data_IF_370040973083
#
_entry.id   IF_370040973083
#
_cell.length_a   1.000
_cell.length_b   1.000
_cell.length_c   1.000
_cell.angle_alpha   90.00
_cell.angle_beta   90.00
_cell.angle_gamma   90.00
#
_symmetry.space_group_name_H-M   'P 1'
#
loop_
_entity.id
_entity.type
_entity.pdbx_description
1 polymer ?
#
# COMPACT_ATOMS: atom_id res chain seq x y z
N UNK A 1 -11.59 3.41 -20.80
CA UNK A 1 -10.85 3.20 -20.27
C UNK A 1 -9.65 2.71 -20.68
N UNK A 2 -8.32 3.63 -20.53
CA UNK A 2 -7.09 3.50 -20.94
C UNK A 2 -6.20 2.47 -20.11
N UNK A 3 -5.64 1.86 -20.98
CA UNK A 3 -4.79 0.51 -20.41
C UNK A 3 -3.62 0.42 -20.93
N UNK A 4 -2.43 0.41 -20.20
CA UNK A 4 -1.15 0.12 -20.94
C UNK A 4 -0.22 -1.07 -19.83
N UNK A 5 0.34 -2.30 -20.76
CA UNK A 5 1.16 -3.07 -20.16
C UNK A 5 2.51 -2.73 -19.87
N UNK A 6 3.63 -2.78 -19.26
CA UNK A 6 4.62 -2.71 -19.28
C UNK A 6 5.27 -4.21 -18.31
N UNK A 7 6.78 -4.20 -19.07
CA UNK A 7 7.79 -5.12 -18.18
C UNK A 7 9.36 -4.58 -18.35
N UNK A 8 10.02 -4.74 -17.50
CA UNK A 8 11.43 -4.73 -17.47
C UNK A 8 12.05 -5.44 -16.88
N UNK A 9 13.18 -5.80 -16.97
CA UNK A 9 14.50 -6.66 -16.08
C UNK A 9 14.51 -5.56 -14.81
N UNK A 10 13.91 -5.97 -13.75
CA UNK A 10 14.64 -5.44 -12.71
C UNK A 10 16.12 -6.13 -11.56
N UNK A 11 17.25 -4.43 -11.96
CA UNK A 11 18.56 -4.96 -11.31
C UNK A 11 18.23 -5.28 -9.54
N UNK A 12 17.04 -4.51 -9.02
CA UNK A 12 17.01 -4.87 -8.02
C UNK A 12 16.53 -6.22 -7.53
N UNK A 13 15.65 -6.65 -8.33
CA UNK A 13 15.12 -7.76 -8.00
C UNK A 13 16.01 -9.23 -8.45
N UNK A 14 16.58 -8.62 -9.86
CA UNK A 14 16.96 -9.82 -10.71
C UNK A 14 16.22 -10.48 -11.47
N UNK A 15 14.64 -10.16 -11.96
CA UNK A 15 13.72 -11.04 -12.54
C UNK A 15 13.25 -9.49 -13.08
N UNK A 16 12.56 -10.21 -14.37
CA UNK A 16 11.55 -9.80 -15.01
C UNK A 16 10.52 -9.12 -14.46
N UNK A 17 9.77 -8.05 -14.03
CA UNK A 17 9.07 -7.16 -13.24
C UNK A 17 7.84 -6.80 -14.68
N UNK A 18 6.66 -6.57 -13.70
CA UNK A 18 5.47 -6.23 -14.49
C UNK A 18 4.60 -5.52 -14.17
N UNK A 19 4.20 -4.39 -14.69
CA UNK A 19 2.62 -3.51 -14.06
C UNK A 19 2.13 -3.30 -15.25
N UNK A 20 0.51 -2.59 -14.56
CA UNK A 20 -0.45 -1.92 -15.74
C UNK A 20 -0.56 -1.15 -15.23
N UNK A 21 -0.60 0.20 -16.78
CA UNK A 21 -1.12 1.47 -16.23
C UNK A 21 -2.82 1.75 -16.55
N UNK A 22 -3.88 1.94 -15.70
CA UNK A 22 -5.17 2.31 -15.66
C UNK A 22 -5.20 4.16 -15.55
N UNK A 23 -5.61 4.06 -16.97
CA UNK A 23 -5.79 6.00 -17.02
C UNK A 23 -4.98 6.79 -18.12
N UNK A 24 -5.26 8.12 -18.23
CA UNK A 24 -3.78 8.96 -18.91
C UNK A 24 -3.96 10.11 -18.42
N UNK A 25 -4.28 10.30 -16.81
CA UNK A 25 -4.47 11.59 -16.34
C UNK A 25 -4.26 11.86 -14.55
N UNK A 26 -4.36 12.63 -14.09
CA UNK A 26 -5.03 12.80 -12.59
C UNK A 26 -3.42 12.49 -12.05
N UNK A 27 -4.43 12.75 -10.51
CA UNK A 27 -2.91 12.29 -9.36
C UNK A 27 -2.18 10.75 -9.61
N UNK A 28 -1.07 9.83 -9.97
CA UNK A 28 -0.80 8.62 -9.92
C UNK A 28 -0.95 8.06 -8.48
N UNK A 29 -1.46 7.08 -8.92
CA UNK A 29 -1.79 6.16 -7.30
C UNK A 29 -0.90 4.26 -7.54
N UNK A 30 0.06 3.86 -6.58
CA UNK A 30 0.63 2.86 -7.03
C UNK A 30 -0.26 1.83 -6.39
N UNK A 31 -0.47 1.31 -6.77
CA UNK A 31 -1.65 0.08 -6.60
C UNK A 31 -1.04 -1.26 -6.75
N UNK A 32 -0.78 -1.77 -4.95
CA UNK A 32 -0.35 -2.66 -4.55
C UNK A 32 -1.39 -4.27 -4.64
N UNK A 33 -1.66 -5.27 -4.99
CA UNK A 33 -2.09 -6.25 -4.82
C UNK A 33 -2.28 -6.62 -3.36
N UNK A 34 -3.34 -7.95 -3.70
CA UNK A 34 -3.38 -8.74 -2.40
C UNK A 34 -2.03 -9.99 -1.69
N UNK A 35 -2.18 -10.53 -0.99
CA UNK A 35 -1.01 -11.47 -0.32
C UNK A 35 -0.75 -12.62 -1.83
N UNK A 36 0.54 -12.24 -2.11
CA UNK A 36 0.68 -13.40 -3.94
C UNK A 36 -0.09 -12.83 -4.81
N UNK A 37 -0.99 -11.75 -5.09
CA UNK A 37 -1.08 -11.34 -6.39
C UNK A 37 -0.41 -10.59 -6.93
N UNK A 38 -1.18 -10.48 -8.54
CA UNK A 38 -0.34 -10.09 -9.75
C UNK A 38 -0.54 -8.60 -10.07
N UNK A 39 -0.01 -7.67 -10.37
CA UNK A 39 -0.31 -6.65 -11.27
C UNK A 39 -1.70 -6.56 -11.84
N UNK A 40 -2.21 -7.88 -12.70
CA UNK A 40 -3.83 -7.69 -13.10
C UNK A 40 -4.27 -8.14 -11.98
N UNK A 41 -4.65 -8.51 -10.99
CA UNK A 41 -5.62 -9.10 -10.26
C UNK A 41 -6.91 -8.12 -9.72
N UNK A 42 -6.19 -6.71 -9.61
CA UNK A 42 -7.46 -5.41 -9.24
C UNK A 42 -8.52 -5.26 -10.05
N UNK A 43 -8.03 -5.92 -11.71
CA UNK A 43 -8.98 -5.99 -13.32
C UNK A 43 -9.73 -6.83 -13.06
N UNK A 44 -9.07 -8.23 -12.70
CA UNK A 44 -9.60 -9.24 -12.80
C UNK A 44 -10.86 -9.68 -11.52
N UNK A 45 -10.39 -8.60 -10.55
CA UNK A 45 -11.65 -8.50 -9.24
C UNK A 45 -12.17 -7.19 -9.53
N UNK A 46 -12.55 -6.54 -10.46
CA UNK A 46 -13.69 -5.62 -10.72
C UNK A 46 -13.72 -4.55 -9.94
N UNK A 47 -12.17 -3.71 -9.64
CA UNK A 47 -11.81 -2.70 -8.63
C UNK A 47 -11.97 -1.90 -10.11
N UNK A 48 -11.40 -1.58 -11.22
CA UNK A 48 -11.04 -0.98 -12.10
C UNK A 48 -12.12 -0.29 -12.58
N UNK A 49 -13.57 -1.07 -12.84
CA UNK A 49 -15.02 -0.96 -12.58
C UNK A 49 -15.22 0.17 -11.92
N UNK A 50 -15.00 -0.39 -10.61
CA UNK A 50 -15.36 0.66 -9.56
C UNK A 50 -15.01 1.62 -9.11
N UNK A 51 -13.81 1.90 -9.62
CA UNK A 51 -13.07 3.54 -10.14
C UNK A 51 -12.92 3.97 -11.07
N UNK A 52 -13.73 3.52 -12.23
CA UNK A 52 -13.43 3.54 -13.63
C UNK A 52 -14.03 5.18 -14.15
N UNK A 53 -15.29 5.49 -13.44
CA UNK A 53 -15.43 6.95 -13.63
C UNK A 53 -14.29 8.19 -13.35
N UNK A 54 -13.71 8.14 -12.10
CA UNK A 54 -12.22 8.91 -11.74
C UNK A 54 -11.29 8.47 -12.78
N UNK A 55 -10.79 7.55 -13.15
CA UNK A 55 -9.91 7.32 -14.21
C UNK A 55 -10.52 8.14 -15.74
N UNK A 56 -11.51 7.78 -16.08
CA UNK A 56 -11.92 8.24 -17.18
C UNK A 56 -12.22 9.07 -17.08
N UNK A 57 -12.82 10.15 -16.02
CA UNK A 57 -12.50 12.12 -15.87
C UNK A 57 -11.18 12.63 -15.51
N UNK A 58 -10.10 11.67 -16.19
CA UNK A 58 -8.52 12.18 -15.55
C UNK A 58 -8.19 12.50 -14.03
N UNK A 59 -9.45 12.27 -13.57
CA UNK A 59 -9.04 12.74 -12.28
C UNK A 59 -7.84 12.10 -11.08
N UNK A 60 -8.07 10.53 -11.51
CA UNK A 60 -6.43 9.37 -11.25
C UNK A 60 -6.49 8.44 -11.88
N UNK A 61 -4.77 8.13 -12.18
CA UNK A 61 -4.48 7.00 -12.71
C UNK A 61 -3.78 6.18 -11.86
N UNK A 62 -3.71 4.51 -11.71
CA UNK A 62 -3.23 3.75 -11.02
C UNK A 62 -2.37 2.63 -12.16
N UNK A 63 -1.23 2.41 -11.56
CA UNK A 63 0.05 1.84 -11.15
C UNK A 63 -0.10 0.50 -10.64
N UNK A 64 -0.71 -0.63 -11.30
CA UNK A 64 -1.00 -1.64 -10.66
C UNK A 64 0.46 -2.78 -10.36
N UNK A 65 1.03 -2.78 -9.84
CA UNK A 65 2.94 -3.29 -9.70
C UNK A 65 2.38 -4.65 -9.42
N UNK A 66 3.57 -5.60 -9.57
CA UNK A 66 3.31 -6.58 -9.59
C UNK A 66 4.17 -7.11 -7.76
N UNK A 67 3.90 -8.05 -7.07
CA UNK A 67 4.46 -8.34 -5.60
C UNK A 67 5.34 -9.55 -5.90
N UNK A 68 6.15 -9.37 -4.92
CA UNK A 68 7.06 -10.70 -4.66
C UNK A 68 6.91 -11.56 -3.19
N UNK A 69 5.67 -11.61 -2.75
CA UNK A 69 5.85 -11.94 -1.98
C UNK A 69 5.62 -13.22 -1.14
N UNK A 70 6.03 -14.12 -1.95
CA UNK A 70 6.04 -15.78 -1.83
C UNK A 70 7.70 -15.61 -2.15
N UNK A 71 8.50 -14.36 -2.57
CA UNK A 71 10.12 -14.56 -2.14
C UNK A 71 10.22 -13.74 -0.74
N UNK A 72 9.37 -13.07 -0.36
CA UNK A 72 9.68 -12.56 0.47
C UNK A 72 8.81 -12.81 2.10
N UNK A 73 8.12 -11.89 2.32
CA UNK A 73 7.21 -12.03 3.67
C UNK A 73 6.02 -13.54 3.69
N UNK A 74 5.74 -14.05 2.49
CA UNK A 74 4.72 -15.12 2.39
C UNK A 74 5.80 -16.54 2.11
N UNK A 75 7.12 -16.21 2.22
CA UNK A 75 8.21 -17.26 1.71
C UNK A 75 8.10 -17.96 3.08
N UNK A 76 7.67 -18.60 3.82
CA UNK A 76 7.31 -19.53 4.89
C UNK A 76 8.60 -21.02 4.91
N UNK A 77 8.71 -21.06 3.95
CA UNK A 77 9.94 -21.73 4.21
C UNK A 77 11.41 -20.85 4.37
N UNK A 78 11.93 -19.95 4.36
CA UNK A 78 12.86 -18.61 4.47
C UNK A 78 12.77 -18.21 6.14
N UNK A 79 14.19 -18.67 6.59
CA UNK A 79 13.88 -17.44 7.80
C UNK A 79 13.98 -15.90 7.76
N UNK A 80 12.99 -15.38 8.97
CA UNK A 80 12.36 -13.82 8.70
C UNK A 80 13.14 -12.99 8.37
N UNK A 81 14.30 -13.36 9.07
CA UNK A 81 15.42 -12.28 8.44
C UNK A 81 15.60 -12.39 6.29
N UNK A 82 15.79 -13.36 5.93
CA UNK A 82 15.99 -13.53 4.58
C UNK A 82 14.61 -13.04 3.83
N UNK A 83 13.77 -13.02 4.23
CA UNK A 83 12.30 -12.72 3.74
C UNK A 83 12.53 -11.01 3.67
N UNK A 84 13.64 -10.81 4.79
CA UNK A 84 13.20 -8.89 4.96
C UNK A 84 14.09 -8.48 3.95
N UNK A 85 15.18 -9.19 3.74
CA UNK A 85 16.14 -8.55 3.03
C UNK A 85 15.69 -8.94 1.54
N UNK A 86 14.50 -9.67 1.18
CA UNK A 86 13.64 -9.46 -0.17
C UNK A 86 12.81 -8.69 -0.44
N UNK A 87 12.30 -8.19 1.49
CA UNK A 87 11.38 -7.38 0.65
C UNK A 87 12.12 -5.99 0.55
N UNK A 88 13.14 -5.63 1.03
CA UNK A 88 14.25 -3.88 1.09
C UNK A 88 14.74 -4.50 -0.68
N UNK A 89 15.09 -5.17 -1.32
CA UNK A 89 15.07 -5.43 -2.56
C UNK A 89 14.03 -5.33 -3.47
N UNK A 90 12.71 -5.42 -2.49
CA UNK A 90 11.29 -5.05 -3.70
C UNK A 90 11.14 -3.75 -3.16
N UNK A 91 11.43 -2.94 -2.12
CA UNK A 91 11.48 -1.67 -1.72
C UNK A 91 12.35 -0.88 -2.87
N UNK A 92 13.78 -0.94 -3.05
CA UNK A 92 14.45 -0.60 -4.28
C UNK A 92 13.94 -0.72 -5.56
N UNK A 93 12.86 -1.63 -6.06
CA UNK A 93 12.67 -1.77 -6.98
C UNK A 93 11.25 -0.77 -7.33
N UNK A 94 10.44 -0.21 -6.51
CA UNK A 94 9.54 0.56 -5.96
C UNK A 94 9.84 1.87 -5.89
N UNK A 95 11.17 2.07 -5.55
CA UNK A 95 11.82 3.59 -5.16
C UNK A 95 12.44 3.82 -6.16
N UNK A 96 13.38 3.08 -6.95
CA UNK A 96 14.18 3.40 -7.82
C UNK A 96 14.47 3.18 -9.43
N UNK A 97 12.60 2.00 -9.64
CA UNK A 97 12.59 1.90 -10.93
C UNK A 97 11.14 2.35 -10.95
N UNK A 98 10.05 1.81 -10.06
CA UNK A 98 8.61 2.47 -10.29
C UNK A 98 8.44 3.94 -10.21
N UNK A 99 8.72 4.32 -9.17
CA UNK A 99 8.77 5.90 -8.98
C UNK A 99 9.06 6.83 -10.51
N UNK A 100 10.49 6.30 -10.44
CA UNK A 100 11.15 6.96 -12.02
C UNK A 100 9.88 6.80 -13.45
N UNK A 101 9.73 5.64 -13.60
CA UNK A 101 8.82 5.11 -14.10
C UNK A 101 7.66 5.91 -14.64
N UNK A 102 6.93 6.43 -13.28
CA UNK A 102 5.80 7.37 -12.97
C UNK A 102 6.04 8.91 -13.40
N UNK A 103 7.11 9.16 -12.80
CA UNK A 103 7.36 10.43 -13.05
C UNK A 103 7.34 11.00 -14.80
N UNK A 104 8.04 9.89 -15.64
CA UNK A 104 7.80 10.50 -16.90
C UNK A 104 6.52 10.52 -17.84
N UNK A 105 4.95 10.18 -17.00
CA UNK A 105 4.29 9.57 -17.09
C UNK A 105 3.16 10.24 -16.91
N UNK A 106 1.18 10.04 -17.08
CA UNK A 106 0.18 10.59 -16.34
C UNK A 106 0.93 10.88 -15.10
N UNK A 107 0.28 12.18 -14.63
CA UNK A 107 0.05 12.21 -13.20
C UNK A 107 1.96 12.38 -12.48
N UNK A 108 3.16 12.33 -13.18
CA UNK A 108 3.95 12.21 -12.70
C UNK A 108 4.95 13.71 -12.22
N UNK A 109 4.27 14.43 -12.20
CA UNK A 109 4.47 15.80 -11.32
C UNK A 109 4.11 15.80 -10.07
N UNK A 110 3.30 15.32 -9.83
CA UNK A 110 2.78 15.19 -8.55
C UNK A 110 3.53 13.98 -7.30
N UNK A 111 3.22 14.56 -6.31
CA UNK A 111 3.60 13.23 -5.30
C UNK A 111 2.65 12.37 -5.61
N UNK A 112 2.65 11.05 -5.57
CA UNK A 112 2.35 9.78 -5.53
C UNK A 112 1.35 9.78 -4.39
N UNK A 113 0.34 8.87 -5.01
CA UNK A 113 -0.67 8.15 -4.02
C UNK A 113 -0.47 7.03 -3.76
N UNK A 114 -0.07 5.85 -2.38
CA UNK A 114 0.13 4.40 -2.31
C UNK A 114 -1.56 4.19 -2.35
N UNK A 115 -2.00 2.88 -2.40
CA UNK A 115 -3.05 2.38 -2.65
C UNK A 115 -3.05 0.64 -2.10
N UNK A 116 -3.39 -0.39 -1.67
CA UNK A 116 -3.71 -1.41 -2.05
C UNK A 116 -4.72 -1.86 -0.92
N UNK A 117 -5.04 -3.35 -1.63
CA UNK A 117 -5.80 -4.45 -0.31
C UNK A 117 -5.24 -5.71 0.36
N UNK A 118 -5.21 -5.74 1.98
CA UNK A 118 -4.77 -7.46 2.45
C UNK A 118 -3.08 -6.71 2.97
N UNK A 119 -2.56 -7.66 2.22
CA UNK A 119 -0.97 -7.47 2.13
C UNK A 119 -1.04 -6.23 1.52
N UNK A 120 -1.41 -5.91 0.46
CA UNK A 120 -1.51 -4.45 -0.59
C UNK A 120 -1.32 -2.93 0.39
N UNK A 121 -2.35 -3.44 1.17
CA UNK A 121 -2.63 -2.33 2.47
C UNK A 121 -1.34 -2.44 3.33
N UNK A 122 -0.82 -3.54 3.60
CA UNK A 122 0.21 -3.04 4.22
C UNK A 122 1.56 -3.15 3.32
N UNK A 123 1.93 -3.33 2.35
CA UNK A 123 2.55 -2.53 1.62
C UNK A 123 2.16 -1.13 1.35
N UNK A 124 1.20 -0.26 1.45
CA UNK A 124 0.99 1.04 0.88
C UNK A 124 1.51 1.62 2.51
N UNK A 125 0.70 1.26 3.58
CA UNK A 125 1.07 1.61 4.84
C UNK A 125 2.66 1.64 5.18
N UNK A 126 3.53 0.59 4.98
CA UNK A 126 4.85 0.31 5.14
C UNK A 126 5.76 1.50 3.92
N UNK A 127 5.53 1.28 3.09
CA UNK A 127 6.35 2.19 1.63
C UNK A 127 5.82 3.77 2.43
N UNK A 128 4.45 4.26 2.54
CA UNK A 128 4.12 5.53 3.35
C UNK A 128 5.04 5.93 4.84
N UNK A 129 4.87 5.44 5.72
CA UNK A 129 5.62 5.74 6.69
C UNK A 129 7.07 5.60 6.65
N UNK A 130 7.72 4.80 6.04
CA UNK A 130 9.17 5.19 5.60
C UNK A 130 9.42 6.03 4.78
N UNK A 131 8.79 6.37 3.79
CA UNK A 131 9.35 7.14 2.71
C UNK A 131 8.38 8.44 2.30
N UNK A 132 7.28 9.16 3.54
CA UNK A 132 6.50 10.04 3.46
C UNK A 132 7.00 11.36 2.68
N UNK A 133 8.14 11.93 2.59
CA UNK A 133 9.07 12.29 1.41
C UNK A 133 8.46 12.07 0.40
N UNK A 134 8.37 11.26 -0.62
CA UNK A 134 7.57 10.71 -1.60
C UNK A 134 6.54 10.56 -2.04
N UNK A 135 5.97 10.28 -0.86
CA UNK A 135 4.26 10.46 -0.94
C UNK A 135 3.14 11.31 -0.53
N UNK A 136 2.25 11.48 -0.94
CA UNK A 136 1.19 12.53 0.02
C UNK A 136 0.47 11.89 0.28
N UNK A 137 0.00 10.93 -0.28
CA UNK A 137 -1.65 10.25 0.13
C UNK A 137 -1.66 9.01 0.56
N UNK A 138 -1.67 8.22 1.34
CA UNK A 138 -2.07 6.88 1.55
C UNK A 138 -3.53 6.06 1.76
N UNK A 139 -4.00 5.20 0.86
CA UNK A 139 -5.68 4.72 1.36
C UNK A 139 -5.64 3.21 1.79
N UNK A 140 -4.71 2.94 2.80
CA UNK A 140 -4.48 1.20 2.92
C UNK A 140 -5.84 0.63 3.44
N UNK A 141 -6.03 -0.49 2.78
CA UNK A 141 -7.62 -1.04 2.85
C UNK A 141 -7.18 -2.74 3.64
N UNK A 142 -7.65 -2.58 4.89
CA UNK A 142 -7.28 -4.24 5.34
C UNK A 142 -6.44 -4.55 5.26
N UNK A 143 -5.64 -3.80 5.41
CA UNK A 143 -3.57 -4.13 6.27
C UNK A 143 -3.96 -4.32 7.62
N UNK A 144 -2.58 -4.89 7.80
CA UNK A 144 -1.92 -5.32 8.92
C UNK A 144 -0.26 -4.33 8.99
N UNK A 145 -0.02 -3.93 10.15
CA UNK A 145 1.05 -3.46 10.45
C UNK A 145 2.13 -3.58 11.22
N UNK A 146 1.67 -4.64 11.72
CA UNK A 146 3.19 -5.92 12.23
C UNK A 146 3.14 -6.95 11.49
N UNK A 147 4.42 -7.08 11.44
CA UNK A 147 4.69 -7.91 10.84
C UNK A 147 4.69 -9.73 11.94
N UNK A 148 4.56 -9.20 12.73
CA UNK A 148 4.47 -10.48 14.12
C UNK A 148 3.25 -11.50 13.58
N UNK A 149 2.20 -11.39 12.59
CA UNK A 149 1.26 -11.79 12.31
C UNK A 149 1.93 -13.04 11.59
N UNK A 150 3.25 -12.71 10.61
CA UNK A 150 3.95 -13.55 9.66
C UNK A 150 5.33 -14.20 9.82
N UNK A 151 5.77 -13.71 11.27
CA UNK A 151 7.05 -13.93 11.47
C UNK A 151 6.99 -14.78 12.72
N UNK A 152 5.76 -14.47 13.24
CA UNK A 152 5.77 -14.80 15.22
C UNK A 152 6.74 -13.65 15.98
N UNK A 153 7.74 -14.49 16.77
CA UNK A 153 8.13 -13.55 18.23
C UNK A 153 9.54 -13.06 17.48
N UNK A 154 9.98 -12.98 15.92
CA UNK A 154 11.30 -12.58 15.52
C UNK A 154 11.10 -11.61 15.34
N UNK A 155 12.44 -10.80 15.63
CA UNK A 155 12.70 -9.75 15.31
C UNK A 155 14.11 -9.26 15.50
N UNK A 156 14.15 -8.65 14.47
CA UNK A 156 15.89 -8.06 13.85
C UNK A 156 15.36 -6.44 13.11
N UNK A 157 16.66 -5.67 12.55
CA UNK A 157 16.15 -4.66 12.00
C UNK A 157 15.28 -4.85 10.39
N UNK A 158 15.09 -6.67 10.02
CA UNK A 158 14.86 -6.31 8.51
C UNK A 158 12.76 -6.28 8.86
N UNK A 159 12.81 -6.69 10.14
CA UNK A 159 11.89 -7.27 10.94
C UNK A 159 11.18 -5.52 11.28
N UNK A 160 11.81 -5.26 11.99
CA UNK A 160 11.56 -3.86 12.81
C UNK A 160 10.78 -2.91 11.83
N UNK A 161 12.21 -2.30 11.00
CA UNK A 161 11.43 -1.36 10.04
C UNK A 161 11.10 -1.55 8.82
N UNK A 162 10.19 -3.15 8.72
CA UNK A 162 8.89 -2.88 8.07
C UNK A 162 8.15 -3.58 8.71
N UNK A 163 7.61 -3.42 9.97
CA UNK A 163 6.41 -3.61 10.45
C UNK A 163 6.11 -1.81 11.38
N UNK A 164 5.41 -1.10 10.89
CA UNK A 164 4.95 0.29 11.21
C UNK A 164 4.31 0.54 12.62
N UNK A 165 3.81 -0.56 13.43
CA UNK A 165 3.69 0.01 15.00
C UNK A 165 5.04 0.02 15.38
N UNK A 166 5.95 -0.76 14.97
CA UNK A 166 7.06 -1.33 15.95
C UNK A 166 8.29 0.20 15.60
N UNK A 167 8.23 0.84 14.20
CA UNK A 167 9.33 2.11 14.03
C UNK A 167 8.47 3.12 14.32
N UNK A 168 7.18 3.29 14.25
CA UNK A 168 6.45 4.45 14.13
C UNK A 168 6.53 4.93 15.83
N UNK A 169 6.46 3.96 16.73
CA UNK A 169 6.47 4.62 18.08
C UNK A 169 7.70 4.57 18.63
N UNK A 170 8.87 4.37 17.91
CA UNK A 170 10.05 5.22 18.23
C UNK A 170 10.72 5.92 17.13
N UNK A 171 9.95 6.71 16.59
CA UNK A 171 10.18 7.93 15.75
C UNK A 171 9.67 9.32 15.61
N UNK A 172 10.95 9.67 16.30
CA UNK A 172 10.84 11.18 17.07
C UNK A 172 11.67 12.20 16.19
N UNK A 173 11.89 11.79 14.89
CA UNK A 173 12.15 12.96 13.83
C UNK A 173 11.50 14.11 13.09
N UNK A 174 11.09 15.01 13.83
CA UNK A 174 10.28 16.31 13.68
C UNK A 174 10.42 16.11 12.23
N UNK A 175 11.56 16.19 11.53
CA UNK A 175 11.49 16.35 9.68
C UNK A 175 10.62 15.52 9.04
N UNK A 176 10.63 13.46 9.59
CA UNK A 176 9.76 12.88 8.99
C UNK A 176 8.39 12.81 9.59
N UNK A 177 8.31 13.45 10.82
CA UNK A 177 6.68 13.53 11.29
C UNK A 177 5.69 14.26 10.41
N UNK A 178 6.75 15.94 10.04
CA UNK A 178 6.62 17.01 9.40
C UNK A 178 5.89 16.34 8.35
N UNK A 179 6.35 15.43 7.44
CA UNK A 179 6.06 14.99 6.10
C UNK A 179 4.98 14.14 6.39
N UNK A 180 4.82 13.25 7.34
CA UNK A 180 3.75 12.29 7.55
C UNK A 180 2.25 13.07 7.83
N UNK A 181 2.28 14.00 8.60
CA UNK A 181 1.54 15.27 9.11
C UNK A 181 0.98 15.72 7.96
N UNK A 182 1.72 16.12 6.55
CA UNK A 182 1.41 16.95 5.78
C UNK A 182 0.49 15.90 5.02
N UNK A 183 0.40 14.52 4.88
CA UNK A 183 -0.03 13.45 3.98
C UNK A 183 -1.35 13.33 4.24
N UNK A 184 -2.19 12.82 2.98
CA UNK A 184 -3.56 12.56 3.45
C UNK A 184 -3.43 10.99 3.92
N UNK A 185 -3.85 10.10 4.67
CA UNK A 185 -3.66 8.97 5.32
C UNK A 185 -5.10 8.79 5.55
N UNK A 186 -5.69 7.57 4.93
CA UNK A 186 -6.36 6.77 5.28
C UNK A 186 -6.34 5.14 5.44
N UNK A 187 -6.63 4.90 6.86
CA UNK A 187 -6.27 3.20 7.51
C UNK A 187 -7.60 2.86 7.49
N UNK A 188 -8.08 2.08 6.55
CA UNK A 188 -9.66 1.69 7.08
C UNK A 188 -9.89 -0.20 7.03
N UNK A 189 -10.58 -0.76 8.24
CA UNK A 189 -10.60 -1.63 8.21
C UNK A 189 -12.33 -2.34 8.30
N UNK A 190 -12.95 -3.62 7.86
CA UNK A 190 -14.09 -4.00 8.04
C UNK A 190 -14.25 -4.67 9.78
N UNK A 191 -15.20 -4.97 9.64
CA UNK A 191 -15.57 -6.00 10.97
C UNK A 191 -16.37 -7.53 10.90
N UNK A 192 -16.49 -7.75 9.78
CA UNK A 192 -16.99 -9.07 9.51
C UNK A 192 -15.78 -10.10 9.19
N UNK A 193 -16.02 -11.10 8.51
CA UNK A 193 -15.12 -12.56 8.65
C UNK A 193 -13.42 -11.99 8.14
N UNK A 194 -12.90 -12.65 8.60
CA UNK A 194 -11.19 -12.25 8.56
C UNK A 194 -10.79 -11.00 8.77
N UNK A 195 -11.80 -9.86 9.26
CA UNK A 195 -11.08 -8.58 9.56
C UNK A 195 -10.37 -8.39 10.86
N UNK A 196 -10.20 -9.73 11.77
CA UNK A 196 -10.36 -9.28 13.31
C UNK A 196 -8.35 -9.42 13.69
N UNK A 197 -7.85 -9.75 12.85
CA UNK A 197 -6.19 -9.29 13.24
C UNK A 197 -5.90 -8.34 12.18
N UNK A 198 -6.57 -7.76 10.99
CA UNK A 198 -6.45 -6.27 10.65
C UNK A 198 -7.05 -5.12 11.34
N UNK A 199 -7.83 -5.22 11.71
CA UNK A 199 -8.39 -4.52 12.57
C UNK A 199 -7.77 -3.97 13.97
N UNK A 200 -7.57 -5.03 14.78
CA UNK A 200 -6.84 -5.27 15.55
C UNK A 200 -5.28 -4.33 15.55
N UNK A 201 -4.78 -4.46 14.59
CA UNK A 201 -3.38 -3.87 13.65
C UNK A 201 -3.90 -2.37 13.35
N UNK A 202 -4.75 -2.39 12.53
CA UNK A 202 -5.32 -0.87 12.64
C UNK A 202 -5.65 -0.07 13.54
N UNK A 203 -6.14 -0.19 14.91
CA UNK A 203 -6.64 0.19 15.90
C UNK A 203 -4.55 0.61 16.90
N UNK A 204 -3.86 -0.37 16.87
CA UNK A 204 -3.07 -0.73 17.07
C UNK A 204 -2.20 0.90 16.52
N UNK A 205 -1.90 1.05 15.23
CA UNK A 205 -1.75 1.85 14.52
C UNK A 205 -2.30 3.09 14.52
N UNK A 206 -3.90 3.13 14.87
CA UNK A 206 -4.45 4.56 15.20
C UNK A 206 -3.64 5.19 16.79
N UNK A 207 -3.72 4.74 17.86
CA UNK A 207 -3.32 5.09 19.02
C UNK A 207 -1.66 5.47 18.70
N UNK A 208 -0.89 5.15 17.98
CA UNK A 208 0.70 5.60 17.51
C UNK A 208 0.36 6.69 17.26
N UNK A 209 -0.03 6.57 15.59
CA UNK A 209 -0.58 8.34 15.47
C UNK A 209 -1.67 9.34 15.81
N UNK A 210 -2.56 9.03 16.58
CA UNK A 210 -2.54 9.66 18.05
C UNK A 210 -1.64 10.18 19.02
N UNK A 211 -0.63 9.93 18.83
CA UNK A 211 0.51 10.02 20.07
C UNK A 211 1.24 10.95 19.80
N UNK A 212 1.59 10.72 18.44
CA UNK A 212 2.38 11.36 17.61
C UNK A 212 1.61 12.77 16.63
N UNK A 213 0.21 12.84 16.96
CA UNK A 213 -0.57 13.93 16.55
C UNK A 213 -0.39 14.29 15.00
N UNK A 214 -0.33 12.96 14.48
CA UNK A 214 -0.34 12.59 13.05
C UNK A 214 -2.00 12.87 12.49
N UNK A 215 -2.53 13.30 11.94
CA UNK A 215 -3.66 13.14 11.31
C UNK A 215 -3.85 12.42 10.02
N UNK A 216 -4.73 11.20 10.59
CA UNK A 216 -4.77 9.85 10.10
C UNK A 216 -6.72 9.72 10.14
N UNK A 217 -7.43 9.47 9.09
CA UNK A 217 -8.35 8.87 8.66
C UNK A 217 -8.53 7.47 9.13
N UNK A 218 -8.92 7.15 10.57
CA UNK A 218 -9.14 5.98 10.34
C UNK A 218 -10.38 5.53 10.41
N UNK A 219 -10.58 4.12 9.46
CA UNK A 219 -11.98 4.25 9.05
C UNK A 219 -12.88 2.73 9.00
N UNK A 220 -13.62 2.56 10.63
CA UNK A 220 -13.52 0.86 10.70
C UNK A 220 -15.06 1.16 9.88
N UNK A 221 -15.37 -0.06 9.32
CA UNK A 221 -16.38 -0.31 8.85
C UNK A 221 -17.67 -1.49 9.13
N UNK A 222 -18.68 -1.83 9.02
CA UNK A 222 -19.42 -2.20 9.55
C UNK A 222 -19.03 -4.14 10.16
N UNK A 223 -20.53 -4.63 10.74
CA UNK A 223 -19.78 -5.91 11.33
C UNK A 223 -20.25 -6.96 10.13
N UNK A 224 -21.13 -6.56 8.59
CA UNK A 224 -21.35 -6.89 7.91
C UNK A 224 -19.85 -6.88 6.70
N UNK A 225 -19.16 -6.16 6.96
CA UNK A 225 -17.75 -5.76 6.16
C UNK A 225 -16.71 -7.17 6.36
N UNK A 226 -16.87 -7.90 5.59
CA UNK A 226 -15.78 -8.75 5.67
C UNK A 226 -14.50 -8.91 4.80
N UNK A 227 -13.30 -9.30 4.90
CA UNK A 227 -11.94 -9.44 4.33
C UNK A 227 -11.97 -9.97 2.26
N UNK A 228 -12.57 -8.66 1.88
CA UNK A 228 -13.09 -8.79 0.47
C UNK A 228 -13.03 -8.18 -0.41
N UNK A 229 -13.18 -8.68 -1.65
CA UNK A 229 -13.31 -7.61 -2.84
C UNK A 229 -14.97 -7.28 -3.22
N UNK A 230 -16.08 -7.09 -2.48
CA UNK A 230 -17.36 -6.80 -3.01
C UNK A 230 -17.02 -5.69 -1.88
N UNK A 231 -16.04 -5.79 -0.50
CA UNK A 231 -16.58 -4.30 0.15
C UNK A 231 -15.01 -3.32 -0.14
N UNK A 232 -14.02 -3.95 -0.81
CA UNK A 232 -12.83 -2.97 -1.31
C UNK A 232 -13.28 -2.56 -2.36
N UNK A 233 -13.83 -2.94 -3.32
CA UNK A 233 -14.96 -2.64 -4.30
C UNK A 233 -15.92 -1.01 -3.98
N UNK A 234 -16.23 -0.86 -2.78
CA UNK A 234 -17.06 0.32 -2.22
C UNK A 234 -16.16 1.25 -1.45
N UNK A 235 -15.18 0.56 -1.11
CA UNK A 235 -14.09 1.39 0.08
C UNK A 235 -13.07 2.36 -0.80
N UNK A 236 -12.62 1.42 -1.92
CA UNK A 236 -11.78 2.53 -2.36
C UNK A 236 -12.53 3.78 -3.24
N UNK A 237 -13.47 3.66 -4.13
CA UNK A 237 -13.98 4.55 -4.30
C UNK A 237 -14.96 5.63 -3.87
N UNK A 238 -15.06 4.95 -2.47
CA UNK A 238 -15.55 6.20 -0.98
C UNK A 238 -14.91 6.82 -0.54
N UNK A 239 -13.08 6.67 -0.54
CA UNK A 239 -12.21 7.82 -0.24
C UNK A 239 -11.93 8.06 -1.57
N UNK A 240 -11.43 7.84 -2.44
CA UNK A 240 -11.23 8.83 -3.90
C UNK A 240 -12.10 10.00 -3.71
N UNK A 241 -13.69 9.32 -3.06
CA UNK A 241 -14.27 10.73 -3.55
C UNK A 241 -14.50 11.93 -2.29
N UNK A 242 -14.02 11.33 -1.01
CA UNK A 242 -14.17 12.22 -0.05
C UNK A 242 -12.67 12.91 -0.25
N UNK A 243 -11.58 12.39 -0.35
CA UNK A 243 -10.42 12.93 -0.23
C UNK A 243 -10.28 13.74 -1.48
N UNK A 244 -11.60 13.69 -2.33
CA UNK A 244 -11.68 14.85 -3.45
C UNK A 244 -10.43 14.29 -4.99
N UNK A 245 -10.16 13.68 -4.75
CA UNK A 245 -9.75 12.73 -5.81
C UNK A 245 -9.76 12.75 -6.58
#
# INVERSE_FOLDING_TARGET
MNIEYHKWYSPNLERTMELKLYGHGGKPFILFPTQGGRFFQAEDEGMMEAVGHFIESGKTCFYAVDSVDYEAWSDFNKHPRDRGIRHNQYEKYILEEVLPFIADRPGGKNKSGLTGFSMGGYHAGNFFFKHPQLFDTVIAISGFYDLKLLVGNYSDEQVYYNSPVCFLKNLDDETILKDIRNAKIVICSGQGAWEEDMLESSLELKHILEEKSIPAWIDIWGHDVNHDWPWWRKMLPYFLEKLNI
#
